data_IF_138573860692
#
_entry.id   IF_138573860692
#
_cell.length_a   1.000
_cell.length_b   1.000
_cell.length_c   1.000
_cell.angle_alpha   90.00
_cell.angle_beta   90.00
_cell.angle_gamma   90.00
#
_symmetry.space_group_name_H-M   'P 1'
#
loop_
_entity.id
_entity.type
_entity.pdbx_description
1 polymer ?
#
# COMPACT_ATOMS: atom_id res chain seq x y z
N UNK A 1 -4.55 -18.25 16.35
CA UNK A 1 -3.51 -18.58 15.45
C UNK A 1 -2.22 -18.11 17.23
N UNK A 2 -1.22 -19.24 16.76
CA UNK A 2 0.07 -19.09 17.74
C UNK A 2 0.81 -17.61 17.80
N UNK A 3 1.41 -17.27 18.54
CA UNK A 3 2.20 -16.24 18.22
C UNK A 3 2.85 -16.00 16.96
N UNK A 4 3.76 -17.14 16.67
CA UNK A 4 4.79 -17.26 15.44
C UNK A 4 4.17 -16.48 14.37
N UNK A 5 2.69 -17.80 13.85
CA UNK A 5 2.13 -17.29 13.10
C UNK A 5 1.23 -16.29 12.97
N UNK A 6 0.89 -15.37 13.88
CA UNK A 6 0.63 -13.99 14.16
C UNK A 6 1.69 -13.00 13.40
N UNK A 7 3.17 -13.55 13.73
CA UNK A 7 4.40 -12.18 13.61
C UNK A 7 4.13 -12.63 12.13
N UNK A 8 4.07 -13.76 11.38
CA UNK A 8 4.38 -13.82 10.27
C UNK A 8 3.52 -13.26 9.33
N UNK A 9 1.93 -13.03 9.69
CA UNK A 9 0.73 -12.42 9.32
C UNK A 9 0.95 -10.90 8.95
N UNK A 10 1.52 -10.66 9.89
CA UNK A 10 2.04 -8.74 10.46
C UNK A 10 2.82 -8.89 9.82
N UNK A 11 4.07 -9.31 9.50
CA UNK A 11 4.92 -9.23 8.74
C UNK A 11 4.97 -8.96 7.15
N UNK A 12 3.65 -10.07 6.81
CA UNK A 12 3.45 -10.22 5.07
C UNK A 12 3.08 -8.80 4.64
N UNK A 13 1.97 -8.67 6.21
CA UNK A 13 0.99 -7.22 5.59
C UNK A 13 1.76 -6.13 5.59
N UNK A 14 3.16 -5.73 6.54
CA UNK A 14 3.81 -4.52 6.54
C UNK A 14 4.43 -4.90 5.36
N UNK A 15 5.05 -5.68 5.12
CA UNK A 15 5.82 -6.06 3.78
C UNK A 15 4.95 -5.61 2.41
N UNK A 16 3.99 -6.25 2.20
CA UNK A 16 2.98 -6.02 1.27
C UNK A 16 2.86 -4.36 0.89
N UNK A 17 2.16 -3.62 2.09
CA UNK A 17 2.55 -2.43 1.91
C UNK A 17 3.50 -1.45 1.88
N UNK A 18 4.71 -1.88 2.07
CA UNK A 18 6.08 -1.03 1.75
C UNK A 18 6.19 -1.26 0.35
N UNK A 19 6.04 -2.72 0.09
CA UNK A 19 6.12 -2.45 -1.35
C UNK A 19 5.66 -1.69 -2.29
N UNK A 20 3.89 -1.82 -2.01
CA UNK A 20 2.91 -1.06 -2.43
C UNK A 20 3.28 0.56 -2.89
N UNK A 21 3.93 0.94 -1.33
CA UNK A 21 3.53 2.08 -1.11
C UNK A 21 5.07 2.33 -1.97
N UNK A 22 6.29 1.99 -2.07
CA UNK A 22 7.53 2.21 -3.01
C UNK A 22 6.80 2.49 -4.60
N UNK A 23 6.22 1.27 -4.69
CA UNK A 23 5.79 1.17 -6.53
C UNK A 23 4.85 2.55 -6.56
N UNK A 24 3.72 2.70 -6.01
CA UNK A 24 3.08 4.21 -6.04
C UNK A 24 4.02 5.28 -5.93
N UNK A 25 5.17 5.44 -5.10
CA UNK A 25 5.88 6.58 -5.15
C UNK A 25 7.07 6.44 -6.92
N UNK A 26 6.78 5.29 -7.11
CA UNK A 26 7.80 5.32 -8.18
C UNK A 26 8.82 4.60 -8.44
N UNK A 27 9.52 4.19 -6.95
CA UNK A 27 10.79 3.46 -6.49
C UNK A 27 10.88 1.96 -7.01
N UNK A 28 9.76 1.38 -7.56
CA UNK A 28 9.57 -0.12 -7.99
C UNK A 28 8.93 -0.16 -8.95
N UNK A 29 9.39 -1.33 -9.88
CA UNK A 29 8.09 -1.36 -11.25
C UNK A 29 6.98 -1.98 -10.41
N UNK A 30 6.02 -2.46 -11.23
CA UNK A 30 5.04 -3.47 -11.42
C UNK A 30 5.29 -4.58 -11.24
N UNK A 31 6.01 -4.79 -11.96
CA UNK A 31 6.86 -6.40 -12.23
C UNK A 31 7.38 -6.74 -11.33
N UNK A 32 8.23 -6.39 -10.72
CA UNK A 32 9.33 -6.37 -9.53
C UNK A 32 8.56 -6.34 -8.40
N UNK A 33 7.71 -5.31 -7.76
CA UNK A 33 6.82 -5.58 -6.38
C UNK A 33 6.14 -6.93 -6.69
N UNK A 34 5.47 -6.90 -7.91
CA UNK A 34 4.69 -8.45 -7.85
C UNK A 34 5.92 -9.62 -7.18
N UNK A 35 6.66 -9.95 -8.25
CA UNK A 35 7.73 -10.52 -7.75
C UNK A 35 8.76 -10.66 -6.43
N UNK A 36 8.43 -9.50 -5.93
CA UNK A 36 8.63 -9.20 -4.01
C UNK A 36 7.93 -9.81 -3.17
N UNK A 37 6.45 -9.35 -3.59
CA UNK A 37 5.18 -9.66 -2.98
C UNK A 37 4.86 -11.02 -2.92
N UNK A 38 4.85 -12.26 -3.85
CA UNK A 38 5.51 -13.47 -3.76
C UNK A 38 6.16 -14.04 -3.31
N UNK A 39 7.34 -13.81 -2.79
CA UNK A 39 8.21 -13.92 -2.01
C UNK A 39 8.48 -13.43 -0.46
N UNK A 40 7.51 -12.82 -0.48
CA UNK A 40 6.99 -12.48 1.06
C UNK A 40 6.72 -13.99 1.93
N UNK A 41 7.77 -14.09 3.19
CA UNK A 41 7.17 -15.12 4.24
C UNK A 41 5.87 -14.67 4.75
N UNK A 42 4.51 -15.35 4.77
CA UNK A 42 3.73 -15.39 5.19
C UNK A 42 2.64 -14.84 4.34
N UNK A 43 3.06 -14.55 3.22
CA UNK A 43 1.96 -14.86 2.01
C UNK A 43 0.71 -15.32 2.03
N UNK A 44 0.62 -17.02 2.33
CA UNK A 44 -0.24 -17.46 2.04
C UNK A 44 -1.01 -17.53 3.18
N UNK A 45 -0.71 -16.79 4.27
CA UNK A 45 -1.65 -16.65 5.74
C UNK A 45 -2.59 -15.52 5.25
N UNK A 46 -2.08 -14.45 4.49
CA UNK A 46 -2.85 -13.08 3.85
C UNK A 46 -3.94 -13.84 2.80
N UNK A 47 -3.49 -14.67 2.28
CA UNK A 47 -4.81 -15.67 0.99
C UNK A 47 -4.28 -14.65 -0.05
N UNK A 48 -2.88 -14.62 -0.79
CA UNK A 48 -2.54 -13.30 -1.27
C UNK A 48 -1.63 -14.48 -2.38
N UNK A 49 -1.67 -14.57 -3.53
CA UNK A 49 -0.89 -15.71 -4.46
C UNK A 49 -1.04 -14.62 -6.14
N UNK A 50 -0.48 -15.39 -6.82
CA UNK A 50 0.21 -15.38 -8.22
C UNK A 50 -1.56 -14.92 -9.04
N UNK A 51 -2.22 -15.41 -8.62
CA UNK A 51 -3.69 -15.37 -9.47
C UNK A 51 -4.13 -13.89 -8.79
N UNK A 52 -3.90 -13.41 -7.29
CA UNK A 52 -5.35 -12.21 -7.41
C UNK A 52 -3.90 -11.10 -6.41
N UNK A 53 -2.71 -11.52 -6.87
CA UNK A 53 -1.85 -10.32 -5.99
C UNK A 53 -1.62 -8.82 -7.12
N UNK A 54 -2.44 -9.51 -8.68
CA UNK A 54 -2.62 -8.08 -9.60
C UNK A 54 -3.71 -6.96 -9.06
N UNK A 55 -4.69 -7.78 -8.53
CA UNK A 55 -6.16 -7.14 -8.39
C UNK A 55 -6.00 -6.54 -6.62
N UNK A 56 -5.00 -7.00 -5.87
CA UNK A 56 -4.60 -6.61 -4.75
C UNK A 56 -3.90 -5.86 -4.45
N UNK A 57 -2.94 -5.51 -5.61
CA UNK A 57 -1.68 -4.64 -5.89
C UNK A 57 -2.38 -3.90 -6.64
N UNK A 58 -3.31 -3.13 -7.47
CA UNK A 58 -4.06 -2.40 -8.18
C UNK A 58 -5.28 -1.64 -7.25
N UNK A 59 -6.01 -2.27 -6.21
CA UNK A 59 -6.46 -1.95 -5.11
C UNK A 59 -6.04 -0.93 -4.24
N UNK A 60 -5.07 -1.29 -3.59
CA UNK A 60 -4.24 -0.55 -2.30
C UNK A 60 -3.71 0.40 -3.19
N UNK A 61 -2.88 0.50 -4.41
CA UNK A 61 -2.38 1.38 -5.24
C UNK A 61 -3.34 3.00 -5.98
N UNK A 62 -4.86 2.26 -5.95
CA UNK A 62 -5.90 2.98 -5.71
C UNK A 62 -6.31 4.16 -4.85
N UNK A 63 -6.01 3.14 -3.49
CA UNK A 63 -6.73 3.60 -2.11
C UNK A 63 -5.27 4.67 -1.93
N UNK A 64 -4.25 4.06 -1.99
CA UNK A 64 -2.88 5.32 -1.42
C UNK A 64 -2.85 6.41 -2.24
N UNK A 65 -3.26 6.61 -3.53
CA UNK A 65 -3.82 7.83 -4.74
C UNK A 65 -4.77 8.32 -4.26
N UNK A 66 -5.53 7.74 -3.79
CA UNK A 66 -6.96 8.43 -3.02
C UNK A 66 -6.77 9.67 -1.95
N UNK A 67 -5.90 9.04 -0.90
CA UNK A 67 -5.43 9.48 0.07
C UNK A 67 -5.29 10.88 -0.08
N UNK A 68 -3.91 10.60 -1.05
CA UNK A 68 -3.41 12.19 -1.60
C UNK A 68 -4.48 13.15 -2.04
N UNK A 69 -5.41 12.36 -2.66
CA UNK A 69 -6.28 13.72 -2.78
C UNK A 69 -7.20 14.44 -2.36
N UNK A 70 -7.15 13.61 -0.84
CA UNK A 70 -8.03 13.78 0.40
C UNK A 70 -7.21 15.11 1.31
N UNK A 71 -6.02 15.20 1.21
CA UNK A 71 -5.01 15.50 1.70
C UNK A 71 -5.01 17.09 1.10
N UNK A 72 -4.92 17.12 -0.01
CA UNK A 72 -4.99 18.18 -1.22
C UNK A 72 -6.28 19.84 -0.57
N UNK A 73 -7.11 18.96 -0.55
CA UNK A 73 -8.11 19.56 -0.24
C UNK A 73 -8.61 20.45 1.31
N UNK A 74 -7.51 19.63 2.04
CA UNK A 74 -7.95 20.14 3.89
C UNK A 74 -6.56 20.77 3.42
N UNK A 75 -5.71 21.20 2.85
CA UNK A 75 -4.39 22.03 3.33
C UNK A 75 -5.00 23.40 2.41
N UNK A 76 -5.57 23.53 1.05
CA UNK A 76 -6.16 24.41 0.21
C UNK A 76 -7.07 25.29 1.24
N UNK A 77 -8.04 24.71 2.35
CA UNK A 77 -8.91 25.44 2.47
C UNK A 77 -8.53 26.50 3.61
N UNK A 78 -7.57 26.07 4.41
CA UNK A 78 -6.58 26.87 5.66
C UNK A 78 -5.87 28.29 5.08
N UNK A 79 -5.63 28.01 3.55
CA UNK A 79 -4.36 29.36 3.01
C UNK A 79 -5.64 30.78 2.56
N UNK A 80 -6.76 30.35 2.51
CA UNK A 80 -7.79 31.39 1.71
C UNK A 80 -8.15 32.76 3.05
N UNK A 81 -8.15 31.75 3.77
CA UNK A 81 -8.70 32.83 5.33
C UNK A 81 -7.83 33.66 5.53
N UNK A 82 -6.69 33.68 5.33
CA UNK A 82 -5.85 34.98 6.18
C UNK A 82 -5.44 36.00 4.44
N UNK A 83 -5.63 36.16 3.67
CA UNK A 83 -5.34 37.00 2.29
C UNK A 83 -6.63 37.40 1.96
N UNK A 84 -7.73 37.63 2.70
CA UNK A 84 -9.26 38.70 2.43
C UNK A 84 -9.73 39.31 3.66
N UNK A 85 -9.13 40.49 3.05
CA UNK A 85 -9.24 42.35 4.16
C UNK A 85 -8.71 42.31 5.54
#
# INVERSE_FOLDING_TARGET
MSKTMQYFWDEAEKNVDNLISKMVDGQIDWDTCKSKILKVEGLDLTGVDEDNVDEVMNEVSLDLKKKESDVDISINLENDSKLGK
#
